data_IF_036239913110
#
_entry.id   IF_036239913110
#
_cell.length_a   1.000
_cell.length_b   1.000
_cell.length_c   1.000
_cell.angle_alpha   90.00
_cell.angle_beta   90.00
_cell.angle_gamma   90.00
#
_symmetry.space_group_name_H-M   'P 1'
#
loop_
_entity.id
_entity.type
_entity.pdbx_description
1 polymer ?
#
# COMPACT_ATOMS: atom_id res chain seq x y z
N UNK A 1 -9.52 -28.67 85.45
CA UNK A 1 -7.95 -28.66 84.83
C UNK A 1 -8.37 -28.52 83.20
N UNK A 2 -9.02 -28.12 82.63
CA UNK A 2 -9.35 -27.68 81.33
C UNK A 2 -9.86 -26.76 80.36
N UNK A 3 -8.99 -25.85 80.74
CA UNK A 3 -8.98 -24.46 80.10
C UNK A 3 -7.81 -24.37 79.15
N UNK A 4 -6.59 -25.99 78.91
CA UNK A 4 -5.59 -25.49 77.97
C UNK A 4 -5.20 -26.56 76.71
N UNK A 5 -6.26 -26.68 76.24
CA UNK A 5 -6.31 -27.72 75.12
C UNK A 5 -6.86 -26.90 73.61
N UNK A 6 -7.56 -25.68 73.86
CA UNK A 6 -8.52 -25.09 73.09
C UNK A 6 -7.77 -23.70 72.35
N UNK A 7 -6.66 -23.99 73.24
CA UNK A 7 -5.52 -22.31 72.66
C UNK A 7 -4.33 -23.15 71.84
N UNK A 8 -4.41 -24.28 71.47
CA UNK A 8 -3.07 -25.75 70.52
C UNK A 8 -4.01 -25.30 69.07
N UNK A 9 -5.53 -25.73 69.12
CA UNK A 9 -6.19 -26.00 68.13
C UNK A 9 -6.50 -24.94 67.20
N UNK A 10 -6.42 -23.91 67.86
CA UNK A 10 -7.10 -22.34 66.97
C UNK A 10 -5.54 -22.09 66.45
N UNK A 11 -4.23 -22.39 67.30
CA UNK A 11 -2.89 -21.67 66.50
C UNK A 11 -2.33 -22.34 65.47
N UNK A 12 -2.58 -24.17 65.20
CA UNK A 12 -2.40 -25.03 64.00
C UNK A 12 -3.40 -24.29 63.29
N UNK A 13 -4.57 -23.96 63.24
CA UNK A 13 -5.14 -23.76 62.09
C UNK A 13 -4.92 -22.64 61.39
N UNK A 14 -4.80 -21.92 62.08
CA UNK A 14 -4.08 -20.41 61.94
C UNK A 14 -2.80 -20.33 60.92
N UNK A 15 -1.60 -21.33 61.86
CA UNK A 15 -0.35 -21.29 60.86
C UNK A 15 -1.10 -22.45 59.25
N UNK A 16 -1.79 -23.05 59.25
CA UNK A 16 -1.86 -23.74 58.21
C UNK A 16 -2.94 -22.56 57.04
N UNK A 17 -3.91 -22.00 57.51
CA UNK A 17 -4.52 -21.28 56.34
C UNK A 17 -3.13 -20.10 56.21
N UNK A 18 -2.53 -19.31 56.95
CA UNK A 18 -1.49 -18.71 55.94
C UNK A 18 -0.21 -18.99 55.39
N UNK A 19 0.19 -20.87 55.54
CA UNK A 19 0.82 -21.54 54.33
C UNK A 19 0.08 -20.85 52.81
N UNK A 20 -1.42 -21.37 52.72
CA UNK A 20 -1.68 -21.53 51.86
C UNK A 20 -2.00 -20.52 51.41
N UNK A 21 -2.11 -19.39 52.15
CA UNK A 21 -2.10 -17.93 51.40
C UNK A 21 -0.89 -17.44 50.79
N UNK A 22 0.59 -17.92 51.49
CA UNK A 22 1.73 -17.52 50.79
C UNK A 22 1.81 -18.07 49.20
N UNK A 23 1.54 -19.27 48.96
CA UNK A 23 2.05 -19.91 47.93
C UNK A 23 1.18 -19.38 46.84
N UNK A 24 -0.15 -19.07 46.63
CA UNK A 24 -0.76 -18.78 45.66
C UNK A 24 -0.40 -16.77 45.10
N UNK A 25 0.31 -16.56 45.97
CA UNK A 25 0.79 -15.44 45.80
C UNK A 25 2.21 -15.21 44.90
N UNK A 26 2.92 -16.60 45.15
CA UNK A 26 4.57 -16.59 44.15
C UNK A 26 4.39 -17.52 43.08
N UNK A 27 3.14 -17.41 42.17
CA UNK A 27 3.53 -18.02 40.89
C UNK A 27 2.30 -16.73 39.99
N UNK A 28 3.35 -15.95 39.79
CA UNK A 28 3.47 -14.91 38.32
C UNK A 28 4.57 -14.19 37.87
N UNK A 29 5.90 -14.45 38.52
CA UNK A 29 6.89 -13.85 37.61
C UNK A 29 6.87 -14.44 36.75
N UNK A 30 6.34 -14.05 35.50
CA UNK A 30 5.85 -14.08 34.37
C UNK A 30 7.07 -12.68 33.82
N UNK A 31 8.03 -12.43 33.60
CA UNK A 31 8.86 -11.48 33.32
C UNK A 31 7.90 -10.80 32.50
N UNK A 32 7.95 -8.96 32.90
CA UNK A 32 8.38 -7.83 32.04
C UNK A 32 6.92 -6.71 32.68
N UNK A 33 7.73 -5.70 34.13
CA UNK A 33 6.76 -5.21 34.64
C UNK A 33 7.17 -3.86 33.80
N UNK A 34 6.44 -3.14 33.49
CA UNK A 34 6.68 -1.00 33.31
C UNK A 34 5.38 -0.63 33.04
N UNK A 35 4.41 -0.45 34.16
CA UNK A 35 3.44 0.97 34.00
C UNK A 35 1.75 0.84 33.60
N UNK A 36 1.06 1.65 34.25
CA UNK A 36 0.07 1.70 34.03
C UNK A 36 -0.21 2.78 32.80
N UNK A 37 -0.45 2.44 31.35
CA UNK A 37 -1.05 3.41 30.57
C UNK A 37 -2.46 3.76 30.44
N UNK A 38 -2.86 4.37 31.59
CA UNK A 38 -4.47 5.48 31.58
C UNK A 38 -5.48 4.76 31.82
N UNK A 39 -6.93 4.99 31.67
CA UNK A 39 -8.09 5.21 31.59
C UNK A 39 -7.69 5.00 29.48
N UNK A 40 -8.00 3.78 29.09
CA UNK A 40 -8.23 3.41 28.02
C UNK A 40 -7.42 2.71 26.72
N UNK A 41 -6.49 1.83 27.46
CA UNK A 41 -5.62 1.00 27.07
C UNK A 41 -5.34 -0.54 27.50
N UNK A 42 -5.38 -1.21 26.40
CA UNK A 42 -5.80 -3.01 26.49
C UNK A 42 -4.68 -3.54 25.66
N UNK A 43 -3.67 -3.96 26.38
CA UNK A 43 -2.95 -5.02 25.92
C UNK A 43 -3.28 -6.47 26.10
N UNK A 44 -3.51 -6.76 24.53
CA UNK A 44 -4.42 -8.23 24.36
C UNK A 44 -3.08 -9.13 23.92
N UNK A 45 -2.81 -10.40 24.68
CA UNK A 45 -2.31 -11.68 24.73
C UNK A 45 -1.73 -12.10 23.23
N UNK A 46 -2.32 -12.07 22.59
CA UNK A 46 -1.95 -12.15 20.85
C UNK A 46 -1.11 -10.97 20.00
N UNK A 47 -0.18 -10.05 20.55
CA UNK A 47 0.36 -9.20 20.06
C UNK A 47 -0.03 -7.64 19.64
N UNK A 48 -1.27 -7.22 19.55
CA UNK A 48 -1.80 -6.43 19.28
C UNK A 48 -2.14 -5.33 20.36
N UNK A 49 -1.51 -4.22 19.92
CA UNK A 49 -1.61 -3.16 21.29
C UNK A 49 -2.29 -1.97 20.41
N UNK A 50 -3.60 -1.84 20.99
CA UNK A 50 -4.54 -0.69 20.76
C UNK A 50 -4.46 0.33 21.59
N UNK A 51 -4.16 1.50 21.03
CA UNK A 51 -4.06 2.65 21.86
C UNK A 51 -5.86 3.64 21.64
N UNK A 52 -6.15 3.49 22.94
CA UNK A 52 -7.44 4.48 23.11
C UNK A 52 -9.03 3.53 23.02
N UNK A 53 -9.24 2.00 23.29
CA UNK A 53 -10.61 1.76 23.28
C UNK A 53 -10.74 0.44 24.18
N UNK A 54 -11.76 0.63 25.23
CA UNK A 54 -11.93 -0.84 25.90
C UNK A 54 -12.84 -1.73 24.91
N UNK A 55 -12.86 -1.66 23.81
CA UNK A 55 -13.61 -2.71 22.91
C UNK A 55 -12.64 -2.63 21.82
N UNK A 56 -13.02 -3.32 20.50
CA UNK A 56 -12.18 -3.92 19.32
C UNK A 56 -11.99 -2.56 18.90
N UNK A 57 -11.12 -1.72 18.28
CA UNK A 57 -11.06 -0.40 17.89
C UNK A 57 -12.17 -0.21 16.58
N UNK A 58 -12.75 0.72 16.61
CA UNK A 58 -13.84 0.77 15.32
C UNK A 58 -13.44 2.36 14.79
N UNK A 59 -13.35 2.57 13.53
CA UNK A 59 -13.17 3.04 12.42
C UNK A 59 -13.24 4.95 12.46
N UNK A 60 -13.88 4.92 13.16
CA UNK A 60 -13.98 6.43 13.55
C UNK A 60 -13.78 7.86 14.21
N UNK A 61 -12.73 7.48 14.85
CA UNK A 61 -11.74 8.37 16.14
C UNK A 61 -10.32 7.83 16.29
N UNK A 62 -9.46 7.23 15.31
CA UNK A 62 -8.23 6.53 16.23
C UNK A 62 -7.62 7.66 15.35
N UNK A 63 -6.54 8.87 15.84
CA UNK A 63 -5.86 9.64 16.01
C UNK A 63 -4.33 8.74 16.25
N UNK A 64 -3.31 8.41 15.32
CA UNK A 64 -1.90 7.56 16.71
C UNK A 64 -0.95 8.98 16.15
N UNK A 65 -0.93 9.50 17.17
CA UNK A 65 0.32 10.59 17.54
C UNK A 65 1.48 9.76 17.85
N UNK A 66 2.52 9.58 17.23
CA UNK A 66 3.98 8.98 17.83
C UNK A 66 5.13 10.22 17.34
N UNK A 67 5.50 11.10 18.68
CA UNK A 67 6.14 11.70 18.75
C UNK A 67 7.95 11.59 18.34
N UNK A 68 8.29 10.30 17.64
CA UNK A 68 9.40 9.28 17.75
C UNK A 68 9.24 8.41 16.38
N UNK A 69 10.07 7.26 16.07
CA UNK A 69 10.21 6.40 15.17
C UNK A 69 9.28 5.46 15.65
N UNK A 70 8.25 5.01 14.47
CA UNK A 70 7.66 3.51 14.64
C UNK A 70 9.06 2.25 14.20
N UNK A 71 9.65 2.33 15.14
CA UNK A 71 10.58 0.99 14.75
C UNK A 71 9.92 -0.64 15.22
N UNK A 72 9.67 -1.33 14.07
CA UNK A 72 9.33 -2.41 14.28
C UNK A 72 10.53 -3.59 14.24
N UNK A 73 10.68 -3.53 15.40
CA UNK A 73 12.38 -4.51 15.57
C UNK A 73 11.48 -6.55 15.70
N UNK A 74 12.28 -6.79 14.22
CA UNK A 74 11.75 -8.52 14.59
C UNK A 74 11.48 -9.02 12.79
N UNK A 75 10.98 -10.23 12.28
CA UNK A 75 10.38 -10.43 11.54
C UNK A 75 8.93 -10.03 10.74
N UNK A 76 9.22 -9.35 9.86
CA UNK A 76 8.13 -8.74 9.76
C UNK A 76 6.78 -9.83 9.28
N UNK A 77 5.60 -9.82 8.95
CA UNK A 77 4.89 -10.46 8.23
C UNK A 77 5.56 -10.73 6.75
N UNK A 78 5.10 -12.22 5.82
CA UNK A 78 5.71 -12.08 4.42
C UNK A 78 4.82 -10.90 3.58
N UNK A 79 3.95 -10.26 4.10
CA UNK A 79 3.23 -9.28 3.32
C UNK A 79 3.02 -8.32 4.43
N UNK A 80 3.77 -7.00 4.90
CA UNK A 80 3.44 -6.05 5.85
C UNK A 80 2.96 -5.23 5.09
N UNK A 81 1.89 -4.52 6.05
CA UNK A 81 0.84 -3.48 5.46
C UNK A 81 0.67 -2.49 6.64
N UNK A 82 0.69 -1.17 6.67
CA UNK A 82 0.39 -0.54 7.12
C UNK A 82 -1.34 0.42 6.68
N UNK A 83 -2.56 0.50 7.38
CA UNK A 83 -4.07 0.29 6.76
C UNK A 83 -4.42 1.48 7.86
N UNK A 84 -5.19 2.37 7.55
CA UNK A 84 -5.88 3.19 7.77
C UNK A 84 -7.38 3.03 7.67
N UNK A 85 -8.62 3.45 8.49
CA UNK A 85 -9.64 3.00 7.89
C UNK A 85 -10.08 1.52 7.45
N UNK A 86 -8.85 0.27 7.58
CA UNK A 86 -9.14 -0.70 7.05
C UNK A 86 -8.62 -0.93 5.28
N UNK A 87 -8.06 0.02 5.28
CA UNK A 87 -7.78 0.76 3.87
C UNK A 87 -5.98 -0.04 3.68
N UNK A 88 -5.28 -0.09 2.91
CA UNK A 88 -4.18 -0.49 2.49
C UNK A 88 -3.78 1.03 2.04
N UNK A 89 -2.77 1.23 2.76
CA UNK A 89 -2.39 2.74 2.62
C UNK A 89 -0.33 2.62 2.15
N UNK A 90 -0.05 1.83 2.63
CA UNK A 90 1.70 1.24 2.43
C UNK A 90 1.28 -0.11 2.45
N UNK A 91 1.64 -0.83 1.15
CA UNK A 91 1.53 -2.33 1.11
C UNK A 91 3.05 -2.83 0.15
N UNK A 92 3.65 -3.93 0.75
CA UNK A 92 4.50 -4.41 0.12
C UNK A 92 4.44 -5.99 -0.17
N UNK A 93 3.56 -5.95 -0.87
CA UNK A 93 3.17 -7.81 -1.64
C UNK A 93 4.96 -8.24 -1.73
N UNK A 94 4.87 -9.68 -1.55
CA UNK A 94 5.64 -10.10 -2.26
C UNK A 94 6.31 -10.06 -3.42
N UNK A 95 7.61 -10.28 -3.51
CA UNK A 95 8.67 -9.96 -4.62
C UNK A 95 8.93 -8.39 -4.99
N UNK A 96 8.97 -8.18 -4.18
CA UNK A 96 9.87 -6.71 -4.03
C UNK A 96 9.21 -5.27 -4.76
N UNK A 97 7.93 -5.41 -4.37
CA UNK A 97 6.40 -4.76 -4.83
C UNK A 97 6.61 -3.49 -3.64
N UNK A 98 6.54 -1.96 -4.05
CA UNK A 98 6.02 -1.16 -2.77
C UNK A 98 4.54 -0.68 -3.87
N UNK A 99 3.23 -0.34 -2.83
CA UNK A 99 2.37 0.27 -3.27
C UNK A 99 1.79 1.18 -1.94
N UNK A 100 1.48 2.26 -2.65
CA UNK A 100 0.55 3.58 -1.59
C UNK A 100 -0.37 3.82 -2.31
N UNK A 101 -1.60 4.53 -1.34
CA UNK A 101 -3.03 4.59 -1.81
C UNK A 101 -3.91 3.75 -1.85
N UNK A 102 -4.95 4.41 -2.05
CA UNK A 102 -6.08 3.87 -1.52
C UNK A 102 -6.41 3.08 -3.01
N UNK A 103 -6.77 1.09 -2.98
CA UNK A 103 -6.86 0.37 -3.85
C UNK A 103 -5.89 0.11 -4.84
N UNK A 104 -4.36 0.73 -4.58
CA UNK A 104 -2.86 0.68 -5.54
C UNK A 104 -2.77 -0.59 -5.24
N UNK A 105 -2.43 -1.21 -6.95
CA UNK A 105 -1.95 -2.80 -6.72
C UNK A 105 -2.89 -3.66 -6.53
N UNK A 106 -4.05 -4.02 -6.29
CA UNK A 106 -4.99 -4.42 -5.11
C UNK A 106 -5.38 -5.99 -6.10
N UNK A 107 -5.33 -6.31 -6.93
CA UNK A 107 -5.24 -7.41 -7.32
C UNK A 107 -4.32 -7.85 -8.19
N UNK A 108 -3.24 -7.79 -7.28
CA UNK A 108 -1.30 -8.34 -8.42
C UNK A 108 -1.54 -9.78 -7.75
N UNK A 109 -1.44 -10.46 -8.48
CA UNK A 109 -1.54 -12.19 -8.60
C UNK A 109 -0.01 -12.17 -8.01
N UNK A 110 1.11 -12.12 -8.88
CA UNK A 110 2.49 -12.81 -9.21
C UNK A 110 3.49 -11.67 -9.79
N UNK A 111 2.89 -10.93 -10.27
CA UNK A 111 3.76 -9.55 -10.53
C UNK A 111 4.79 -8.83 -9.81
N UNK A 112 5.61 -8.77 -10.16
CA UNK A 112 6.68 -7.96 -9.17
C UNK A 112 7.87 -7.04 -9.50
N UNK A 113 8.73 -6.80 -8.67
CA UNK A 113 9.10 -5.41 -8.90
C UNK A 113 8.98 -4.01 -9.21
N UNK A 114 7.28 -4.09 -9.17
CA UNK A 114 6.42 -2.89 -9.26
C UNK A 114 6.90 -1.74 -8.19
N UNK A 115 6.95 -0.28 -8.32
CA UNK A 115 6.74 0.69 -7.83
C UNK A 115 5.18 1.74 -8.19
N UNK A 116 4.08 1.56 -6.89
CA UNK A 116 2.47 1.93 -7.88
C UNK A 116 2.34 2.93 -5.83
N UNK A 117 2.23 4.07 -7.02
CA UNK A 117 1.92 5.46 -5.95
C UNK A 117 0.58 6.33 -6.24
N UNK A 118 -0.54 6.41 -5.80
CA UNK A 118 -1.60 7.11 -5.86
C UNK A 118 -2.81 6.11 -6.14
N UNK A 119 -4.20 6.64 -5.86
CA UNK A 119 -5.61 5.85 -5.65
C UNK A 119 -5.34 5.28 -7.15
N UNK A 120 -5.66 4.05 -6.88
CA UNK A 120 -6.15 2.56 -7.72
C UNK A 120 -5.22 2.66 -9.05
N UNK A 121 -3.93 3.77 -8.84
CA UNK A 121 -2.47 3.24 -9.34
C UNK A 121 -2.41 1.96 -9.89
N UNK A 122 -2.32 1.06 -10.76
CA UNK A 122 -1.70 -0.40 -11.37
C UNK A 122 -3.22 -1.67 -10.56
N UNK A 123 -4.51 -0.88 -10.26
CA UNK A 123 -5.56 -1.55 -9.59
C UNK A 123 -5.38 -2.98 -10.15
N UNK A 124 -5.63 -3.27 -11.52
CA UNK A 124 -5.90 -4.22 -12.27
C UNK A 124 -4.50 -5.23 -13.18
N UNK A 125 -3.47 -4.63 -12.35
CA UNK A 125 -1.83 -5.30 -12.88
C UNK A 125 -2.14 -6.76 -11.99
N UNK A 126 -1.98 -7.71 -12.15
CA UNK A 126 -1.98 -9.26 -12.16
C UNK A 126 -0.81 -9.85 -12.14
N UNK A 127 -0.66 -9.15 -13.47
CA UNK A 127 1.11 -9.73 -13.89
C UNK A 127 2.00 -9.39 -14.09
N UNK A 128 1.98 -8.03 -14.31
CA UNK A 128 3.21 -7.12 -14.43
C UNK A 128 4.06 -6.80 -13.30
N UNK A 129 4.92 -6.76 -14.05
CA UNK A 129 6.73 -7.02 -13.71
C UNK A 129 7.78 -5.49 -13.97
N UNK A 130 8.44 -4.95 -13.09
CA UNK A 130 9.10 -3.83 -13.30
C UNK A 130 8.46 -2.95 -13.64
N UNK A 131 7.39 -2.43 -13.15
CA UNK A 131 6.77 -0.87 -13.38
C UNK A 131 6.85 -0.15 -12.38
N UNK A 132 6.71 1.43 -12.66
CA UNK A 132 6.75 2.72 -11.78
C UNK A 132 5.49 3.29 -12.44
N UNK A 133 4.36 3.52 -11.24
CA UNK A 133 3.38 4.02 -11.47
C UNK A 133 2.98 5.09 -10.42
N UNK A 134 2.40 6.46 -10.65
CA UNK A 134 2.31 7.50 -10.21
C UNK A 134 1.25 8.29 -10.42
N UNK A 135 0.11 8.68 -9.93
CA UNK A 135 -0.92 9.15 -9.84
C UNK A 135 -2.53 8.59 -9.89
N UNK A 136 -3.09 9.06 -9.40
CA UNK A 136 -4.47 8.61 -9.40
C UNK A 136 -5.02 8.07 -10.93
N UNK A 137 -5.86 6.58 -10.82
CA UNK A 137 -5.36 5.67 -11.80
C UNK A 137 -4.74 5.38 -12.65
N UNK A 138 -3.05 5.93 -12.74
CA UNK A 138 -1.82 5.59 -13.38
C UNK A 138 -2.07 4.36 -13.75
N UNK A 139 -2.02 3.77 -15.15
CA UNK A 139 -1.83 2.15 -15.49
C UNK A 139 -3.12 1.38 -14.63
N UNK A 140 -4.20 1.95 -14.41
CA UNK A 140 -5.42 1.01 -13.74
C UNK A 140 -5.50 0.06 -14.11
N UNK A 141 -5.47 -0.16 -15.62
CA UNK A 141 -5.81 -1.27 -16.34
C UNK A 141 -4.62 -2.43 -16.80
N UNK A 142 -3.33 -1.67 -16.68
CA UNK A 142 -2.26 -2.16 -17.42
C UNK A 142 -1.64 -3.72 -16.99
N UNK A 143 -1.57 -4.94 -17.15
CA UNK A 143 -0.68 -5.92 -17.05
C UNK A 143 0.27 -6.20 -17.23
N UNK A 144 1.11 -5.32 -18.44
CA UNK A 144 2.62 -5.47 -19.14
C UNK A 144 3.30 -5.17 -18.55
N UNK A 145 4.51 -5.19 -18.83
CA UNK A 145 5.92 -4.95 -17.78
C UNK A 145 7.23 -3.72 -18.39
N UNK A 146 7.76 -3.02 -17.74
CA UNK A 146 8.72 -2.38 -17.97
C UNK A 146 8.19 -0.93 -18.71
N UNK A 147 7.03 -0.73 -17.70
CA UNK A 147 7.12 1.16 -18.03
C UNK A 147 6.97 1.74 -16.56
N UNK A 148 6.89 3.25 -17.73
CA UNK A 148 6.84 4.33 -16.55
C UNK A 148 6.01 4.93 -17.01
N UNK A 149 5.07 5.28 -15.85
CA UNK A 149 3.32 5.96 -15.87
C UNK A 149 3.40 7.05 -14.85
N UNK A 150 3.18 8.40 -14.82
CA UNK A 150 3.06 9.50 -14.24
C UNK A 150 2.48 10.44 -14.65
N UNK A 151 1.10 10.33 -13.99
CA UNK A 151 -0.09 11.36 -14.11
C UNK A 151 -1.32 11.13 -13.71
N UNK A 152 -2.50 11.99 -13.29
CA UNK A 152 -3.59 11.30 -13.18
C UNK A 152 -4.48 10.94 -14.57
N UNK A 153 -4.53 9.63 -14.47
CA UNK A 153 -5.75 9.15 -15.23
C UNK A 153 -4.61 9.11 -16.73
N UNK A 154 -3.30 8.95 -16.65
CA UNK A 154 -1.80 8.28 -17.44
C UNK A 154 -2.43 6.82 -17.10
N UNK A 155 -2.41 6.73 -19.13
CA UNK A 155 -2.19 5.21 -19.54
C UNK A 155 -3.97 3.88 -19.00
N UNK A 156 -4.54 5.34 -18.40
CA UNK A 156 -6.00 4.41 -17.61
C UNK A 156 -6.40 3.13 -17.82
N UNK A 157 -6.90 2.98 -19.09
CA UNK A 157 -7.54 2.09 -19.82
C UNK A 157 -6.74 0.69 -21.06
N UNK A 158 -5.67 1.11 -21.05
CA UNK A 158 -4.67 0.38 -21.61
C UNK A 158 -4.43 -1.06 -20.52
N UNK A 159 -4.32 -2.39 -21.27
CA UNK A 159 -4.57 -4.12 -21.00
C UNK A 159 -3.03 -4.88 -21.28
N UNK A 160 -2.21 -3.93 -21.70
CA UNK A 160 -0.91 -4.56 -22.33
C UNK A 160 0.27 -4.17 -22.52
N UNK A 161 0.18 -2.93 -22.33
CA UNK A 161 1.44 -2.29 -22.78
C UNK A 161 2.88 -2.11 -22.34
N UNK A 162 3.97 -2.66 -22.83
CA UNK A 162 5.02 -2.88 -22.57
C UNK A 162 5.92 -1.47 -22.89
N UNK A 163 7.30 -1.74 -22.35
CA UNK A 163 8.12 -0.75 -22.75
C UNK A 163 8.13 0.22 -22.82
N UNK A 164 7.07 1.24 -22.20
CA UNK A 164 6.68 2.43 -21.93
C UNK A 164 6.85 3.51 -21.71
N UNK A 165 6.73 4.78 -21.86
CA UNK A 165 6.89 5.76 -20.98
C UNK A 165 5.88 6.87 -20.96
N UNK A 166 4.79 6.55 -20.22
CA UNK A 166 3.84 7.89 -20.24
C UNK A 166 4.15 9.02 -18.91
N UNK A 167 3.84 10.26 -19.28
CA UNK A 167 4.43 10.87 -18.16
C UNK A 167 3.33 12.54 -18.23
N UNK A 168 2.39 13.04 -17.53
CA UNK A 168 1.23 13.84 -17.53
C UNK A 168 0.14 13.55 -17.40
N UNK A 169 -0.61 14.03 -16.92
CA UNK A 169 -1.64 14.17 -16.61
C UNK A 169 -3.13 13.71 -18.37
N UNK A 170 -3.54 12.54 -18.47
CA UNK A 170 -4.31 11.92 -19.24
C UNK A 170 -3.23 11.89 -20.21
N UNK A 171 -2.03 11.38 -20.54
CA UNK A 171 -0.74 10.73 -21.42
C UNK A 171 -1.06 9.45 -21.83
N UNK A 172 -1.38 9.23 -22.75
CA UNK A 172 -1.73 8.03 -23.40
C UNK A 172 -2.81 7.30 -22.86
N UNK A 173 -4.02 7.99 -22.01
CA UNK A 173 -5.09 7.77 -21.04
C UNK A 173 -5.72 7.03 -22.03
N UNK A 174 -5.97 6.87 -22.97
CA UNK A 174 -6.98 5.70 -24.08
C UNK A 174 -5.96 5.27 -25.08
N UNK A 175 -4.96 4.53 -25.31
CA UNK A 175 -3.74 4.29 -25.99
C UNK A 175 -4.03 2.87 -25.65
N UNK A 176 -3.77 2.02 -26.56
CA UNK A 176 -3.46 0.66 -26.91
C UNK A 176 -2.31 0.30 -27.32
N UNK A 177 -0.76 1.23 -26.78
CA UNK A 177 0.19 1.10 -27.54
C UNK A 177 0.91 0.57 -26.88
N UNK A 178 2.53 -0.06 -27.41
CA UNK A 178 3.55 -0.75 -26.58
C UNK A 178 5.01 0.33 -27.10
N UNK A 179 5.95 0.04 -26.15
CA UNK A 179 7.49 0.87 -26.91
C UNK A 179 7.13 2.40 -26.96
N UNK A 180 6.61 3.16 -26.61
CA UNK A 180 6.16 4.34 -26.78
C UNK A 180 6.42 5.27 -25.46
N UNK A 181 6.83 6.65 -26.22
CA UNK A 181 7.16 7.87 -25.12
C UNK A 181 5.98 8.64 -25.33
N UNK A 182 5.33 9.12 -24.43
CA UNK A 182 4.07 10.33 -24.83
C UNK A 182 4.36 11.09 -23.34
N UNK A 183 4.83 12.23 -23.32
CA UNK A 183 5.33 12.89 -22.03
C UNK A 183 4.26 14.34 -22.68
N UNK A 184 3.52 14.89 -21.67
CA UNK A 184 2.78 15.58 -21.57
C UNK A 184 1.64 16.07 -21.33
N UNK A 185 0.56 17.02 -20.48
CA UNK A 185 -1.00 16.88 -20.64
C UNK A 185 -1.44 16.37 -22.01
N UNK A 186 -2.21 15.28 -22.13
CA UNK A 186 -2.90 14.80 -22.69
C UNK A 186 -1.87 14.41 -23.97
N UNK A 187 -0.79 14.28 -24.19
CA UNK A 187 0.18 14.09 -24.74
C UNK A 187 -0.05 12.10 -25.35
N UNK A 188 -0.47 12.37 -26.87
CA UNK A 188 -0.88 10.86 -27.43
C UNK A 188 -2.20 10.30 -26.70
N UNK A 189 -3.10 11.34 -25.99
CA UNK A 189 -4.48 10.71 -25.65
C UNK A 189 -4.94 9.19 -25.84
N UNK A 190 -5.16 9.66 -27.90
CA UNK A 190 -5.80 8.34 -28.18
C UNK A 190 -4.98 7.48 -29.03
N UNK A 191 -4.02 7.09 -28.73
CA UNK A 191 -3.10 7.00 -29.52
C UNK A 191 -2.83 4.94 -29.89
N UNK A 192 -3.43 4.30 -30.98
CA UNK A 192 -3.59 3.47 -30.67
C UNK A 192 -2.58 2.17 -31.21
N UNK A 193 -1.46 2.97 -31.76
CA UNK A 193 -0.42 2.07 -32.24
C UNK A 193 1.10 2.21 -32.02
N UNK A 194 1.96 1.17 -31.81
CA UNK A 194 3.31 1.23 -31.12
C UNK A 194 4.42 1.68 -31.40
N UNK A 195 5.48 2.05 -31.01
CA UNK A 195 6.66 2.76 -31.47
C UNK A 195 6.95 4.47 -31.91
N UNK A 196 6.07 5.19 -30.73
CA UNK A 196 6.06 6.24 -31.05
C UNK A 196 6.86 7.54 -29.86
N UNK A 197 7.48 8.08 -30.43
CA UNK A 197 7.82 9.50 -29.57
C UNK A 197 6.90 10.51 -29.64
N UNK A 198 6.21 11.35 -28.50
CA UNK A 198 5.13 12.17 -28.61
C UNK A 198 6.01 13.30 -27.25
N UNK A 199 5.92 14.47 -27.33
CA UNK A 199 6.36 14.93 -26.63
C UNK A 199 5.65 16.48 -26.65
N UNK A 200 5.02 17.00 -25.70
CA UNK A 200 4.32 18.60 -25.46
C UNK A 200 2.73 18.09 -25.22
N UNK A 201 2.48 19.49 -25.11
CA UNK A 201 0.66 20.16 -24.50
C UNK A 201 -0.03 19.01 -25.66
N UNK A 202 -0.70 18.04 -25.85
CA UNK A 202 -1.52 17.57 -26.64
C UNK A 202 -1.46 17.51 -27.54
N UNK A 203 0.45 17.47 -27.75
CA UNK A 203 0.58 16.67 -28.99
C UNK A 203 0.24 15.14 -29.02
N UNK A 204 -0.15 14.86 -30.40
CA UNK A 204 -0.83 13.64 -30.95
C UNK A 204 -2.01 13.51 -29.95
N UNK A 205 -2.85 14.44 -29.51
CA UNK A 205 -4.21 13.88 -28.80
C UNK A 205 -5.27 12.85 -29.70
N UNK A 206 -5.51 12.90 -30.77
CA UNK A 206 -6.23 12.14 -31.38
C UNK A 206 -5.51 11.70 -32.51
N UNK A 207 -3.88 11.32 -32.75
CA UNK A 207 -3.55 10.87 -33.31
C UNK A 207 -4.08 9.73 -33.64
N UNK A 208 -4.09 9.07 -34.89
CA UNK A 208 -4.64 7.84 -35.18
C UNK A 208 -3.46 6.97 -36.56
N UNK A 209 -2.31 7.24 -35.77
CA UNK A 209 -1.02 7.12 -36.48
C UNK A 209 -0.72 5.59 -37.06
N UNK A 210 0.29 6.13 -37.73
CA UNK A 210 1.09 4.34 -38.06
C UNK A 210 2.11 4.33 -36.94
N UNK A 211 3.13 3.78 -36.87
CA UNK A 211 4.18 3.24 -35.88
C UNK A 211 5.71 4.18 -36.32
N UNK A 212 6.68 4.32 -35.28
CA UNK A 212 7.72 5.20 -35.77
C UNK A 212 7.47 6.66 -35.90
N UNK A 213 6.88 7.43 -35.26
CA UNK A 213 7.26 8.84 -35.35
C UNK A 213 7.25 9.51 -34.32
N UNK A 214 7.97 10.57 -34.47
CA UNK A 214 8.49 11.52 -33.39
C UNK A 214 7.79 13.16 -33.46
N UNK A 215 7.03 13.14 -32.24
CA UNK A 215 6.35 14.50 -32.81
C UNK A 215 6.39 15.50 -31.45
N UNK A 216 6.33 16.55 -31.50
CA UNK A 216 6.95 17.31 -30.48
C UNK A 216 6.38 19.01 -30.66
N UNK A 217 5.76 19.55 -29.48
CA UNK A 217 5.44 20.89 -29.78
C UNK A 217 3.99 21.20 -29.20
N UNK A 218 3.15 21.95 -28.89
CA UNK A 218 2.14 23.01 -28.43
C UNK A 218 1.28 22.17 -29.59
N UNK A 219 -0.06 21.13 -29.19
CA UNK A 219 -0.84 21.19 -30.51
C UNK A 219 -0.22 20.05 -31.41
N UNK A 220 0.73 19.63 -31.39
CA UNK A 220 1.63 19.22 -32.45
C UNK A 220 0.89 18.11 -33.00
N UNK A 221 0.62 17.37 -34.36
CA UNK A 221 -0.04 16.90 -35.01
C UNK A 221 -1.35 16.12 -34.44
N UNK A 222 -2.20 16.84 -33.78
CA UNK A 222 -3.08 17.24 -32.93
C UNK A 222 -4.18 16.11 -33.62
N UNK A 223 -4.53 15.96 -35.05
CA UNK A 223 -5.46 15.19 -35.70
C UNK A 223 -4.65 14.84 -37.21
N UNK A 224 -3.46 14.10 -37.43
CA UNK A 224 -3.02 12.86 -38.11
C UNK A 224 -3.49 11.83 -38.08
N UNK A 225 -3.62 11.16 -39.37
CA UNK A 225 -4.70 9.91 -39.97
C UNK A 225 -3.28 9.22 -41.11
N UNK A 226 -2.49 7.85 -40.40
CA UNK A 226 -1.90 7.28 -41.25
C UNK A 226 -0.32 7.68 -41.36
N UNK A 227 0.30 8.30 -41.20
CA UNK A 227 1.66 8.77 -41.19
C UNK A 227 2.64 7.81 -40.13
N UNK A 228 3.56 7.04 -40.84
CA UNK A 228 4.40 6.59 -40.35
C UNK A 228 6.15 6.98 -40.56
N UNK A 229 7.44 6.95 -39.62
CA UNK A 229 8.33 7.10 -39.79
C UNK A 229 8.58 8.58 -40.39
N UNK A 230 8.10 9.24 -39.38
CA UNK A 230 8.03 10.97 -39.48
C UNK A 230 8.93 11.52 -38.19
N UNK A 231 8.91 12.74 -38.62
CA UNK A 231 9.06 14.17 -37.20
C UNK A 231 8.35 15.32 -37.52
N UNK A 232 7.92 15.34 -36.83
CA UNK A 232 6.95 16.44 -36.46
C UNK A 232 7.15 17.47 -35.75
#
# INVERSE_FOLDING_TARGET
HTTHNTQHTTHLAIAFMCLFFSVTSMILSAQNWVGTIGTGTTLYRSGKIGIGFTSTPSCSSSILEVDSAINVTGQLPAYPSLLFNCDKILYSPSGENLYTGFQTGTNNVSGINNSFFGQSAGNSNRYGNRNTYLGRHAAEHNDGDDNVVIGNDALAVSTATNGSVFIGSYAGGNSMTTETVAIGFEAGHEMQMPTNTVIGYRAARNADWANENVVIGYNAASQIISSSANTM
#
